data_IF_600321245846
#
_entry.id   IF_600321245846
#
_cell.length_a   1.000
_cell.length_b   1.000
_cell.length_c   1.000
_cell.angle_alpha   90.00
_cell.angle_beta   90.00
_cell.angle_gamma   90.00
#
_symmetry.space_group_name_H-M   'P 1'
#
loop_
_entity.id
_entity.type
_entity.pdbx_description
1 polymer ?
#
# COMPACT_ATOMS: atom_id res chain seq x y z
N UNK A 1 -0.07 -16.09 15.45
CA UNK A 1 -1.09 -14.36 14.91
C UNK A 1 0.18 -13.59 15.05
N UNK A 2 0.66 -13.13 14.31
CA UNK A 2 1.92 -12.11 13.88
C UNK A 2 1.31 -11.00 14.03
N UNK A 3 2.62 -9.91 14.91
CA UNK A 3 2.41 -8.85 15.09
C UNK A 3 2.59 -7.88 14.31
N UNK A 4 1.50 -6.53 13.95
CA UNK A 4 2.10 -5.74 13.15
C UNK A 4 3.07 -4.86 13.36
N UNK A 5 4.04 -4.88 12.51
CA UNK A 5 4.98 -4.61 12.82
C UNK A 5 5.11 -2.60 13.06
N UNK A 6 6.13 -2.19 13.56
CA UNK A 6 5.27 -0.67 14.44
C UNK A 6 5.17 -0.02 13.26
N UNK A 7 5.99 0.09 12.18
CA UNK A 7 5.96 1.20 11.22
C UNK A 7 4.83 0.94 9.99
N UNK A 8 3.95 -0.31 10.18
CA UNK A 8 3.24 -0.31 9.10
C UNK A 8 1.94 0.30 10.06
N UNK A 9 1.70 0.71 10.70
CA UNK A 9 0.56 1.47 11.46
C UNK A 9 0.88 3.02 10.72
N UNK A 10 1.90 3.54 10.58
CA UNK A 10 1.98 4.73 10.29
C UNK A 10 2.06 4.76 8.79
N UNK A 11 2.07 3.97 7.74
CA UNK A 11 2.02 3.59 6.44
C UNK A 11 0.63 3.64 6.02
N UNK A 12 0.38 4.17 4.52
CA UNK A 12 -0.85 5.08 4.44
C UNK A 12 -1.38 3.57 3.75
N UNK A 13 -2.98 3.34 3.50
CA UNK A 13 -3.78 1.87 3.40
C UNK A 13 -4.68 2.88 2.46
N UNK A 14 -5.17 4.02 2.80
CA UNK A 14 -6.50 4.39 2.05
C UNK A 14 -6.57 5.69 1.76
N UNK A 15 -7.72 6.51 1.54
CA UNK A 15 -7.52 8.04 1.43
C UNK A 15 -9.36 8.22 1.99
N UNK A 16 -9.32 9.53 3.13
CA UNK A 16 -10.35 10.06 3.43
C UNK A 16 -10.90 10.95 1.91
N UNK A 17 -12.24 11.08 2.17
CA UNK A 17 -13.13 11.88 0.96
C UNK A 17 -12.48 13.21 0.40
N UNK A 18 -11.85 13.57 1.33
CA UNK A 18 -11.15 15.35 0.52
C UNK A 18 -9.64 14.78 0.21
N UNK A 19 -9.49 13.23 -0.39
CA UNK A 19 -8.40 12.54 -1.02
C UNK A 19 -7.24 12.84 -0.52
N UNK A 20 -6.96 13.29 0.65
CA UNK A 20 -5.66 12.77 2.03
C UNK A 20 -5.44 11.17 1.91
N UNK A 21 -4.74 10.98 1.99
CA UNK A 21 -4.01 9.85 2.51
C UNK A 21 -3.83 8.95 3.89
N UNK A 22 -4.53 8.26 4.57
CA UNK A 22 -4.90 7.56 5.78
C UNK A 22 -4.30 6.48 5.56
N UNK A 23 -3.60 6.40 7.01
CA UNK A 23 -2.39 5.21 7.79
C UNK A 23 -3.76 4.39 7.93
N UNK A 24 -2.78 3.01 8.11
CA UNK A 24 -3.48 2.34 8.75
C UNK A 24 -3.91 2.22 10.41
N UNK A 25 -3.40 2.93 10.91
CA UNK A 25 -3.87 3.14 12.36
C UNK A 25 -5.54 4.17 12.25
N UNK A 26 -4.88 5.16 11.20
CA UNK A 26 -6.47 6.04 11.08
C UNK A 26 -7.59 5.35 10.92
N UNK A 27 -7.17 4.47 9.53
CA UNK A 27 -8.06 3.56 9.22
C UNK A 27 -8.85 2.62 10.32
N UNK A 28 -8.36 2.41 11.07
CA UNK A 28 -8.84 1.15 12.23
C UNK A 28 -9.54 1.93 13.25
N UNK A 29 -9.11 3.12 13.48
CA UNK A 29 -10.21 4.31 14.53
C UNK A 29 -10.30 5.82 13.63
N UNK A 30 -10.96 5.75 12.63
CA UNK A 30 -11.39 6.65 11.53
C UNK A 30 -11.92 7.95 12.64
N UNK A 31 -11.38 9.52 12.26
CA UNK A 31 -12.08 10.49 12.96
C UNK A 31 -12.91 11.19 11.49
N UNK A 32 -12.97 10.58 10.77
CA UNK A 32 -13.44 10.98 9.44
C UNK A 32 -13.39 9.93 8.40
N UNK A 33 -14.84 11.01 7.65
CA UNK A 33 -15.16 9.29 6.73
C UNK A 33 -13.78 9.13 6.03
N UNK A 34 -13.66 7.70 6.04
CA UNK A 34 -12.13 6.66 4.69
C UNK A 34 -13.37 5.98 3.81
N UNK A 35 -12.63 6.11 2.81
CA UNK A 35 -12.68 5.34 1.66
C UNK A 35 -12.58 3.76 1.85
N UNK A 36 -13.21 3.18 1.67
CA UNK A 36 -13.28 1.55 1.97
C UNK A 36 -12.39 0.77 0.93
N UNK A 37 -11.53 -0.37 0.67
CA UNK A 37 -10.35 -0.67 -0.01
C UNK A 37 -10.98 -0.77 -1.51
N UNK A 38 -12.43 -1.53 -1.64
CA UNK A 38 -13.19 -1.54 -2.42
C UNK A 38 -13.45 -0.18 -3.31
N UNK A 39 -13.52 0.55 -2.37
CA UNK A 39 -13.68 2.09 -3.30
C UNK A 39 -12.64 2.51 -4.26
N UNK A 40 -11.24 2.53 -3.97
CA UNK A 40 -10.30 3.00 -4.30
C UNK A 40 -10.39 2.36 -5.68
N UNK A 41 -10.24 4.11 -6.19
CA UNK A 41 -9.60 3.51 -8.00
C UNK A 41 -8.57 2.90 -8.24
N UNK A 42 -7.63 2.55 -9.40
CA UNK A 42 -6.69 1.94 -9.89
C UNK A 42 -5.51 3.18 -9.76
N UNK A 43 -5.76 4.45 -10.09
CA UNK A 43 -5.01 5.84 -10.10
C UNK A 43 -4.41 5.18 -8.15
N UNK A 44 -5.64 5.38 -7.28
CA UNK A 44 -5.62 5.58 -5.93
C UNK A 44 -4.62 4.42 -5.45
N UNK A 45 -5.12 3.20 -6.10
CA UNK A 45 -3.89 1.88 -5.50
C UNK A 45 -2.86 1.85 -5.74
N UNK A 46 -2.88 2.62 -7.46
CA UNK A 46 -0.93 2.80 -7.92
C UNK A 46 -0.47 3.72 -7.01
N UNK A 47 -0.89 5.15 -6.50
CA UNK A 47 -0.16 6.32 -5.76
C UNK A 47 -0.14 5.58 -4.21
N UNK A 48 -1.10 4.82 -3.68
CA UNK A 48 -0.43 4.60 -2.32
C UNK A 48 0.68 3.36 -2.30
N UNK A 49 0.63 2.66 -3.67
CA UNK A 49 1.70 2.02 -3.63
C UNK A 49 3.00 2.69 -3.97
N UNK A 50 2.90 3.37 -4.63
CA UNK A 50 3.91 4.39 -4.85
C UNK A 50 4.61 5.13 -3.12
N UNK A 51 3.79 5.61 -2.66
CA UNK A 51 3.75 6.13 -1.21
C UNK A 51 4.87 5.18 -0.09
N UNK A 52 4.18 3.97 -0.42
CA UNK A 52 4.43 2.97 0.77
C UNK A 52 5.74 2.37 0.15
N UNK A 53 6.08 2.12 -1.27
CA UNK A 53 7.49 2.13 -1.72
C UNK A 53 8.90 3.09 -1.11
N UNK A 54 8.25 4.20 -1.29
CA UNK A 54 9.14 5.58 -1.23
C UNK A 54 9.38 5.47 0.42
N UNK A 55 8.04 4.89 1.26
CA UNK A 55 8.55 4.99 2.70
C UNK A 55 9.42 3.92 3.26
N UNK A 56 9.39 2.81 2.82
CA UNK A 56 10.35 1.41 2.98
C UNK A 56 11.80 2.33 2.80
N UNK A 57 12.67 2.11 3.60
CA UNK A 57 13.69 2.24 4.00
C UNK A 57 14.75 0.97 2.89
N UNK A 58 14.54 0.26 3.02
CA UNK A 58 14.98 -0.77 1.37
C UNK A 58 14.09 -1.41 0.69
N UNK A 59 14.08 -1.03 -0.37
CA UNK A 59 13.43 -1.92 -1.59
C UNK A 59 14.19 -2.99 -2.18
N UNK A 60 13.77 -3.70 -2.56
CA UNK A 60 14.70 -4.97 -3.53
C UNK A 60 13.51 -6.00 -3.98
N UNK A 61 13.63 -6.25 -4.98
CA UNK A 61 12.48 -7.56 -5.56
C UNK A 61 13.15 -7.98 -6.54
N UNK A 62 13.20 -9.49 -6.59
CA UNK A 62 13.52 -10.51 -7.46
C UNK A 62 12.25 -10.57 -8.18
N UNK A 63 12.13 -10.50 -9.57
CA UNK A 63 11.18 -10.55 -10.02
C UNK A 63 11.23 -11.66 -11.60
N UNK A 64 10.91 -12.49 -11.75
CA UNK A 64 11.52 -13.67 -12.97
C UNK A 64 10.76 -12.93 -14.05
N UNK A 65 11.65 -12.49 -15.34
CA UNK A 65 11.67 -11.82 -16.27
C UNK A 65 11.97 -10.56 -16.06
N UNK A 66 12.05 -10.21 -15.27
CA UNK A 66 12.16 -8.50 -15.01
C UNK A 66 13.33 -8.04 -14.53
N UNK A 67 14.18 -9.18 -14.19
CA UNK A 67 15.42 -8.90 -13.17
C UNK A 67 15.29 -8.81 -11.72
N UNK A 68 16.10 -8.17 -11.06
CA UNK A 68 16.46 -6.73 -10.05
C UNK A 68 15.46 -5.67 -10.10
N UNK A 69 14.23 -5.51 -9.66
CA UNK A 69 13.24 -4.38 -9.48
C UNK A 69 14.11 -3.43 -7.66
N UNK A 70 14.58 -2.30 -7.92
CA UNK A 70 15.03 -1.38 -7.15
C UNK A 70 14.20 -0.19 -6.61
N UNK A 71 13.69 0.14 -5.53
CA UNK A 71 13.01 1.37 -5.38
C UNK A 71 12.39 2.39 -6.76
N UNK A 72 13.64 2.97 -7.23
CA UNK A 72 13.26 3.42 -8.03
C UNK A 72 12.63 3.38 -9.63
N UNK A 73 13.37 2.00 -9.68
CA UNK A 73 12.70 0.88 -10.94
C UNK A 73 11.08 0.64 -10.56
N UNK A 74 10.93 0.52 -8.84
CA UNK A 74 9.56 0.26 -8.70
C UNK A 74 8.70 1.16 -9.25
N UNK A 75 8.82 2.06 -8.71
CA UNK A 75 8.10 3.76 -8.60
C UNK A 75 7.65 4.20 -9.64
N UNK A 76 8.80 3.55 -10.71
CA UNK A 76 8.34 4.47 -12.19
C UNK A 76 7.75 3.18 -12.83
N UNK A 77 7.62 1.90 -12.92
CA UNK A 77 6.96 0.98 -13.83
C UNK A 77 5.64 0.99 -12.47
N UNK A 78 5.37 0.90 -11.72
CA UNK A 78 3.86 1.73 -10.79
C UNK A 78 2.97 3.07 -11.37
N UNK A 79 4.12 3.95 -11.81
CA UNK A 79 3.72 4.94 -12.35
C UNK A 79 3.34 5.10 -13.83
N UNK A 80 3.80 4.49 -13.91
CA UNK A 80 3.55 4.14 -15.47
C UNK A 80 2.62 2.84 -16.23
N UNK A 81 1.70 2.18 -15.01
CA UNK A 81 0.74 1.17 -15.08
C UNK A 81 1.62 -0.07 -16.20
N UNK A 82 3.34 -0.45 -15.62
CA UNK A 82 3.21 -1.11 -16.59
C UNK A 82 2.59 -2.35 -16.40
N UNK A 83 2.83 -3.60 -16.93
CA UNK A 83 2.80 -5.29 -16.50
C UNK A 83 3.59 -5.20 -14.62
N UNK A 84 4.52 -4.90 -14.82
CA UNK A 84 5.42 -4.78 -13.60
C UNK A 84 4.44 -4.42 -12.74
N UNK A 85 4.76 -2.70 -12.60
CA UNK A 85 3.72 -2.03 -11.71
C UNK A 85 2.66 -2.35 -11.45
N UNK A 86 1.66 -2.65 -12.34
CA UNK A 86 0.02 -3.20 -11.87
C UNK A 86 0.65 -4.66 -11.06
N UNK A 87 1.53 -5.38 -11.47
CA UNK A 87 1.97 -6.67 -10.60
C UNK A 87 2.36 -6.14 -9.00
N UNK A 88 2.88 -5.24 -9.15
CA UNK A 88 3.68 -4.54 -7.32
C UNK A 88 2.46 -3.92 -7.46
N UNK A 89 1.64 -3.09 -7.43
CA UNK A 89 0.19 -2.67 -6.99
C UNK A 89 -0.42 -3.60 -6.67
N UNK A 90 -0.83 -4.54 -7.13
CA UNK A 90 -1.86 -5.62 -6.87
C UNK A 90 -1.01 -6.76 -5.65
N UNK A 91 0.23 -6.66 -5.61
CA UNK A 91 1.31 -7.76 -4.40
C UNK A 91 0.66 -6.38 -3.07
N UNK A 92 0.97 -5.15 -3.22
CA UNK A 92 0.66 -4.60 -2.41
C UNK A 92 -0.46 -4.34 -1.81
N UNK A 93 -1.60 -4.10 -2.61
CA UNK A 93 -2.99 -4.64 -2.08
C UNK A 93 -3.47 -5.57 -1.36
N UNK A 94 -2.43 -6.67 -1.79
CA UNK A 94 -2.66 -7.92 -0.70
C UNK A 94 -2.22 -7.35 0.78
N UNK A 95 -1.21 -7.04 0.87
CA UNK A 95 -0.73 -6.92 1.77
C UNK A 95 -1.45 -5.75 2.81
N UNK A 96 -1.77 -4.66 2.42
CA UNK A 96 -2.96 -4.05 2.65
C UNK A 96 -4.17 -4.59 3.56
N UNK A 97 -5.02 -5.24 2.68
CA UNK A 97 -5.87 -6.36 2.49
C UNK A 97 -5.67 -6.83 4.25
N UNK A 98 -4.37 -7.57 4.02
CA UNK A 98 -3.99 -8.56 5.23
C UNK A 98 -3.73 -7.59 6.81
N UNK A 99 -2.90 -6.56 6.98
CA UNK A 99 -2.75 -5.38 7.37
C UNK A 99 -4.38 -5.19 8.12
N UNK A 100 -5.14 -4.52 7.37
CA UNK A 100 -6.34 -4.23 7.76
C UNK A 100 -7.22 -4.96 8.51
N UNK A 101 -7.17 -6.43 8.15
CA UNK A 101 -7.59 -7.89 8.74
C UNK A 101 -7.03 -7.98 9.87
N UNK A 102 -5.65 -8.34 9.99
CA UNK A 102 -5.42 -8.39 10.80
C UNK A 102 -5.43 -7.39 12.19
N UNK A 103 -5.11 -5.97 11.57
CA UNK A 103 -5.55 -5.00 12.61
C UNK A 103 -7.26 -4.67 13.33
N UNK A 104 -7.79 -4.98 12.34
CA UNK A 104 -9.36 -5.45 13.13
C UNK A 104 -9.29 -6.06 14.03
N UNK A 105 -8.99 -7.38 14.07
CA UNK A 105 -8.89 -8.48 14.96
C UNK A 105 -8.44 -8.64 16.38
N UNK A 106 -7.92 -6.83 16.56
CA UNK A 106 -7.65 -6.96 17.62
C UNK A 106 -7.98 -5.51 18.17
N UNK A 107 -9.08 -5.70 19.15
CA UNK A 107 -9.87 -4.75 19.95
C UNK A 107 -8.68 -4.09 21.04
#
# INVERSE_FOLDING_TARGET
MTKIPPEQWDMPVSFAQDGSMVSLREFIHPTVPVLSLSQLSPEQRAELTVKRIELQPRFELGMIGAGIVDKSRAIAEVKSQSKVGRLLTEIEQRVINNLVTDAARKP
#
